data_IF_344943726980
#
_entry.id   IF_344943726980
#
_cell.length_a   1.000
_cell.length_b   1.000
_cell.length_c   1.000
_cell.angle_alpha   90.00
_cell.angle_beta   90.00
_cell.angle_gamma   90.00
#
_symmetry.space_group_name_H-M   'P 1'
#
loop_
_entity.id
_entity.type
_entity.pdbx_description
1 polymer ?
#
# COMPACT_ATOMS: atom_id res chain seq x y z
N UNK A 1 16.37 36.92 7.52
CA UNK A 1 17.97 36.44 7.39
C UNK A 1 18.26 36.60 9.43
N UNK A 2 17.72 35.46 9.64
CA UNK A 2 18.01 35.31 10.68
C UNK A 2 17.83 33.63 11.35
N UNK A 3 19.08 32.48 11.20
CA UNK A 3 19.27 30.97 11.42
C UNK A 3 18.85 31.17 12.46
N UNK A 4 17.66 30.01 12.98
CA UNK A 4 17.11 29.12 13.90
C UNK A 4 18.27 27.94 14.30
N UNK A 5 19.28 27.85 15.03
CA UNK A 5 20.13 27.02 15.22
C UNK A 5 19.01 25.93 16.21
N UNK A 6 18.37 25.01 15.54
CA UNK A 6 17.93 23.88 16.77
C UNK A 6 18.69 23.11 17.64
N UNK A 7 18.92 22.98 18.31
CA UNK A 7 20.21 22.41 19.27
C UNK A 7 19.41 21.49 20.41
N UNK A 8 19.68 20.26 19.92
CA UNK A 8 18.95 18.67 20.93
C UNK A 8 19.49 18.88 22.03
N UNK A 9 18.95 18.69 23.11
CA UNK A 9 19.23 18.23 24.17
C UNK A 9 18.89 17.08 24.81
N UNK A 10 20.19 16.11 24.55
CA UNK A 10 19.80 14.72 25.25
C UNK A 10 19.68 14.60 26.67
N UNK A 11 18.92 14.07 27.28
CA UNK A 11 18.69 13.88 28.86
C UNK A 11 19.34 12.58 29.02
N UNK A 12 20.56 12.89 29.80
CA UNK A 12 21.22 11.53 30.51
C UNK A 12 20.59 11.45 31.79
N UNK A 13 20.15 9.84 31.43
CA UNK A 13 19.51 8.95 32.54
C UNK A 13 20.31 8.70 33.74
N UNK A 14 20.65 8.95 34.31
CA UNK A 14 21.57 8.27 35.56
C UNK A 14 20.77 7.29 35.96
N UNK A 15 21.37 5.94 36.04
CA UNK A 15 21.04 4.47 36.12
C UNK A 15 21.58 4.78 37.88
N UNK A 16 20.44 4.90 38.85
CA UNK A 16 21.03 4.43 40.57
C UNK A 16 20.30 3.14 40.91
N UNK A 17 21.84 2.68 41.18
CA UNK A 17 21.33 1.28 41.85
C UNK A 17 20.67 0.82 42.92
N UNK A 18 19.84 -0.08 42.81
CA UNK A 18 18.86 -0.63 43.82
C UNK A 18 19.69 -2.17 44.05
N UNK A 19 19.94 -2.73 45.38
CA UNK A 19 20.43 -3.81 45.50
C UNK A 19 19.33 -4.03 46.92
N UNK A 20 18.35 -5.47 46.25
CA UNK A 20 17.62 -5.49 47.17
C UNK A 20 16.71 -6.65 47.10
N UNK A 21 16.87 -7.93 47.13
CA UNK A 21 15.61 -9.04 47.50
C UNK A 21 15.43 -9.97 46.75
N UNK A 22 16.18 -11.00 46.21
CA UNK A 22 15.68 -12.49 46.02
C UNK A 22 14.75 -13.46 46.37
N UNK A 23 13.28 -12.82 46.14
CA UNK A 23 12.29 -13.42 46.71
C UNK A 23 12.24 -14.20 45.19
N UNK A 24 12.19 -15.70 45.25
CA UNK A 24 11.44 -16.50 44.09
C UNK A 24 10.43 -16.51 43.33
N UNK A 25 10.18 -16.12 42.71
CA UNK A 25 8.72 -16.16 41.64
C UNK A 25 9.36 -17.22 40.79
N UNK A 26 8.74 -18.72 40.99
CA UNK A 26 8.45 -19.22 39.76
C UNK A 26 8.02 -18.84 38.40
N UNK A 27 9.10 -18.34 37.32
CA UNK A 27 8.74 -18.46 36.17
C UNK A 27 7.56 -19.64 35.65
N UNK A 28 6.80 -18.98 35.43
CA UNK A 28 5.39 -19.97 34.66
C UNK A 28 6.12 -19.59 33.35
N UNK A 29 7.08 -20.17 32.58
CA UNK A 29 7.00 -20.33 31.20
C UNK A 29 5.70 -20.30 30.57
N UNK A 30 5.31 -19.09 30.45
CA UNK A 30 4.33 -18.58 29.36
C UNK A 30 5.03 -19.15 27.87
N UNK A 31 5.12 -20.28 28.11
CA UNK A 31 5.22 -20.85 26.96
C UNK A 31 3.66 -20.48 26.33
N UNK A 32 3.49 -19.37 25.60
CA UNK A 32 2.35 -19.35 24.45
C UNK A 32 2.14 -20.41 23.95
N UNK A 33 1.37 -21.63 23.78
CA UNK A 33 1.37 -22.84 23.13
C UNK A 33 0.97 -22.16 21.86
N UNK A 34 1.56 -22.37 20.81
CA UNK A 34 1.45 -22.63 19.33
C UNK A 34 0.27 -24.00 18.98
N UNK A 35 -0.20 -24.01 20.28
CA UNK A 35 -1.37 -25.18 20.41
C UNK A 35 -2.06 -25.81 19.11
N UNK A 36 -1.72 -24.69 17.62
CA UNK A 36 -2.36 -24.84 16.23
C UNK A 36 -1.31 -25.41 14.73
N UNK A 37 0.05 -24.55 16.00
CA UNK A 37 0.97 -25.08 14.61
C UNK A 37 1.57 -26.47 14.60
N UNK A 38 0.62 -27.59 13.80
CA UNK A 38 0.98 -28.87 13.49
C UNK A 38 2.39 -28.76 12.68
N UNK A 39 3.69 -29.03 13.46
CA UNK A 39 4.98 -29.32 12.69
C UNK A 39 5.20 -30.61 12.18
N UNK A 40 4.25 -31.28 11.38
CA UNK A 40 4.07 -32.51 10.81
C UNK A 40 4.31 -32.08 9.63
N UNK A 41 5.33 -32.79 9.10
CA UNK A 41 5.80 -32.80 7.83
C UNK A 41 4.93 -33.27 6.50
N UNK A 42 4.10 -34.11 7.38
CA UNK A 42 3.05 -34.79 6.35
C UNK A 42 2.11 -34.12 5.65
N UNK A 43 1.75 -32.92 6.98
CA UNK A 43 0.80 -31.93 6.40
C UNK A 43 1.19 -30.84 5.28
N UNK A 44 2.66 -30.85 5.83
CA UNK A 44 3.51 -30.04 4.44
C UNK A 44 3.49 -30.32 3.14
N UNK A 45 3.39 -31.59 2.68
CA UNK A 45 3.23 -32.37 1.43
C UNK A 45 1.26 -32.58 1.10
N UNK A 46 1.02 -31.62 1.74
CA UNK A 46 -0.53 -31.70 1.47
C UNK A 46 -0.92 -31.07 0.23
N UNK A 47 -1.52 -31.45 -1.04
CA UNK A 47 -1.49 -30.86 -2.41
C UNK A 47 -2.70 -29.78 -2.01
N UNK A 48 -3.76 -29.40 -1.34
CA UNK A 48 -4.58 -28.77 -0.87
C UNK A 48 -4.08 -27.71 0.26
N UNK A 49 -3.50 -27.79 1.02
CA UNK A 49 -2.67 -26.88 2.03
C UNK A 49 -1.64 -26.06 0.57
N UNK A 50 -1.14 -26.64 -0.21
CA UNK A 50 0.12 -26.13 -1.00
C UNK A 50 -0.57 -25.24 -1.74
N UNK A 51 -1.76 -25.44 -2.41
CA UNK A 51 -3.23 -24.92 -3.02
C UNK A 51 -3.35 -23.51 -2.40
N UNK A 52 -3.92 -23.62 -0.94
CA UNK A 52 -4.41 -22.80 -0.41
C UNK A 52 -3.52 -21.75 -0.10
N UNK A 53 -2.01 -22.16 0.27
CA UNK A 53 -0.95 -21.11 0.13
C UNK A 53 -0.15 -20.30 -0.87
N UNK A 54 -0.61 -21.06 -2.39
CA UNK A 54 -0.59 -20.48 -3.28
C UNK A 54 -1.79 -18.77 -3.58
N UNK A 55 -2.44 -19.45 -3.15
CA UNK A 55 -3.99 -18.53 -2.71
C UNK A 55 -3.60 -17.18 -1.92
N UNK A 56 -2.82 -17.55 -0.98
CA UNK A 56 -2.26 -16.79 0.03
C UNK A 56 -1.36 -16.32 -0.47
N UNK A 57 -0.28 -16.36 -0.92
CA UNK A 57 0.60 -15.80 -1.05
C UNK A 57 0.34 -14.72 -2.45
N UNK A 58 -0.47 -14.88 -3.26
CA UNK A 58 -1.32 -13.77 -3.99
C UNK A 58 -1.56 -13.11 -3.22
N UNK A 59 -2.66 -13.21 -2.82
CA UNK A 59 -3.27 -12.11 -1.88
C UNK A 59 -2.47 -11.81 -0.83
N UNK A 60 -1.47 -12.10 -0.54
CA UNK A 60 -0.35 -11.32 0.23
C UNK A 60 0.73 -10.36 -0.52
N UNK A 61 0.45 -10.41 -1.65
CA UNK A 61 1.58 -9.93 -2.95
C UNK A 61 2.65 -9.90 -2.92
N UNK A 62 3.09 -11.25 -2.06
CA UNK A 62 4.46 -11.48 -1.93
C UNK A 62 5.38 -11.60 -3.12
N UNK A 63 4.88 -11.87 -4.10
CA UNK A 63 5.47 -11.48 -5.91
C UNK A 63 6.34 -10.58 -5.75
N UNK A 64 5.35 -9.32 -5.47
CA UNK A 64 5.87 -7.78 -5.63
C UNK A 64 7.33 -7.31 -5.27
N UNK A 65 7.19 -7.58 -3.94
CA UNK A 65 8.66 -7.75 -3.72
C UNK A 65 9.72 -8.43 -3.83
N UNK A 66 9.03 -10.01 -3.75
CA UNK A 66 10.31 -10.97 -3.43
C UNK A 66 10.60 -11.80 -5.08
N UNK A 67 9.87 -11.30 -6.08
CA UNK A 67 10.46 -11.77 -7.31
C UNK A 67 11.75 -11.14 -7.66
N UNK A 68 12.42 -12.13 -8.70
CA UNK A 68 13.79 -11.74 -8.77
C UNK A 68 13.48 -10.29 -10.12
N UNK A 69 14.35 -9.35 -10.41
CA UNK A 69 14.69 -8.46 -11.64
C UNK A 69 14.26 -9.83 -12.83
N UNK A 70 14.87 -10.48 -12.94
CA UNK A 70 14.75 -11.62 -14.13
C UNK A 70 13.28 -12.07 -14.44
N UNK A 71 12.22 -11.65 -13.05
CA UNK A 71 11.13 -12.41 -13.13
C UNK A 71 10.94 -13.82 -12.41
N UNK A 72 11.99 -14.07 -12.31
CA UNK A 72 12.28 -15.36 -11.47
C UNK A 72 11.23 -15.57 -10.25
N UNK A 73 10.31 -16.31 -9.76
CA UNK A 73 9.38 -15.78 -8.67
C UNK A 73 10.50 -16.18 -7.07
N UNK A 74 9.99 -15.09 -6.56
CA UNK A 74 10.26 -15.50 -5.23
C UNK A 74 11.87 -15.44 -4.83
N UNK A 75 12.67 -15.35 -6.10
CA UNK A 75 14.22 -15.72 -6.23
C UNK A 75 14.53 -14.32 -5.32
N UNK A 76 13.89 -12.87 -4.74
CA UNK A 76 14.21 -11.76 -4.31
C UNK A 76 15.35 -11.01 -4.53
N UNK A 77 15.59 -10.29 -4.60
CA UNK A 77 16.63 -9.00 -4.97
C UNK A 77 15.97 -7.24 -5.53
N UNK A 78 14.62 -7.36 -5.46
CA UNK A 78 13.70 -6.11 -5.91
C UNK A 78 14.01 -5.66 -4.38
N UNK A 79 14.40 -4.04 -5.13
CA UNK A 79 14.66 -2.78 -4.20
C UNK A 79 13.53 -2.38 -3.72
N UNK A 80 13.04 -2.12 -2.58
CA UNK A 80 11.70 -1.33 -1.75
C UNK A 80 12.42 -0.29 -1.57
N UNK A 81 12.17 0.60 -2.12
CA UNK A 81 12.81 2.94 -2.07
C UNK A 81 11.84 2.58 -0.36
N UNK A 82 12.49 3.60 -0.06
CA UNK A 82 12.47 4.47 1.25
C UNK A 82 13.21 5.54 1.65
N UNK A 83 12.88 6.05 2.36
CA UNK A 83 13.37 7.81 2.82
C UNK A 83 15.09 7.59 3.05
N UNK A 84 15.21 6.34 3.71
CA UNK A 84 16.39 6.02 3.93
C UNK A 84 17.40 4.91 3.17
N UNK A 85 16.57 4.96 1.85
CA UNK A 85 17.59 3.88 0.53
C UNK A 85 16.93 3.10 0.44
N UNK A 86 16.88 2.11 -0.44
CA UNK A 86 16.86 0.45 -1.04
C UNK A 86 16.94 -0.26 0.08
N UNK A 87 15.72 -0.64 0.15
CA UNK A 87 15.80 -2.30 1.43
C UNK A 87 15.38 -3.71 0.00
N UNK A 88 16.35 -4.63 -0.14
CA UNK A 88 16.25 -4.93 -0.60
C UNK A 88 15.49 -6.26 0.13
N UNK A 89 14.42 -6.70 -0.68
CA UNK A 89 14.08 -8.33 -0.54
C UNK A 89 14.48 -9.55 -0.69
N UNK A 90 14.50 -10.42 -0.02
CA UNK A 90 15.64 -11.75 0.21
C UNK A 90 14.85 -12.67 -0.63
N UNK A 91 15.28 -13.48 -1.15
CA UNK A 91 15.26 -14.78 -1.72
C UNK A 91 13.88 -16.01 -0.57
N UNK A 92 12.97 -16.29 -1.27
CA UNK A 92 12.13 -16.91 0.07
C UNK A 92 11.74 -18.48 -1.02
N UNK A 93 12.53 -18.57 -1.69
CA UNK A 93 12.75 -19.96 -2.69
C UNK A 93 12.77 -21.05 -1.65
N UNK A 94 12.10 -22.34 -1.40
CA UNK A 94 12.80 -23.45 -0.43
C UNK A 94 14.51 -24.05 -1.10
N UNK A 95 15.78 -23.27 -1.26
CA UNK A 95 16.82 -23.12 -1.60
C UNK A 95 17.31 -23.10 -0.31
N UNK A 96 18.27 -24.22 0.26
CA UNK A 96 18.63 -24.33 2.01
C UNK A 96 20.11 -23.39 1.49
N UNK A 97 20.59 -22.72 0.97
CA UNK A 97 21.62 -21.90 0.90
C UNK A 97 21.28 -20.49 0.56
N UNK A 98 20.73 -19.70 -0.43
CA UNK A 98 20.16 -18.44 -0.76
C UNK A 98 18.57 -18.43 0.38
N UNK A 99 17.61 -19.22 0.15
CA UNK A 99 16.66 -19.07 0.23
C UNK A 99 15.72 -19.31 1.79
N UNK A 100 15.18 -19.61 2.09
CA UNK A 100 14.38 -20.38 3.20
C UNK A 100 14.11 -21.26 3.10
N UNK A 101 14.78 -22.45 2.60
CA UNK A 101 14.31 -23.76 2.99
C UNK A 101 15.64 -24.82 3.94
N UNK A 102 16.17 -23.90 4.80
CA UNK A 102 16.35 -24.35 6.24
C UNK A 102 15.18 -23.96 7.31
N UNK A 103 14.42 -23.42 7.19
CA UNK A 103 13.45 -22.84 7.29
C UNK A 103 12.59 -24.18 8.97
N UNK A 104 12.29 -23.75 9.92
CA UNK A 104 11.27 -24.73 10.52
C UNK A 104 9.96 -23.88 10.15
N UNK A 105 8.63 -24.44 10.29
CA UNK A 105 7.83 -23.79 10.60
C UNK A 105 7.71 -22.48 11.56
N UNK A 106 7.79 -23.06 12.77
CA UNK A 106 8.12 -21.72 13.70
C UNK A 106 9.02 -20.36 13.11
N UNK A 107 10.26 -21.06 12.93
CA UNK A 107 11.07 -19.60 12.38
C UNK A 107 10.47 -18.46 11.32
N UNK A 108 9.53 -19.52 10.04
CA UNK A 108 9.02 -18.99 9.29
C UNK A 108 7.82 -17.94 9.70
N UNK A 109 7.12 -18.74 11.12
CA UNK A 109 6.04 -17.52 11.75
C UNK A 109 6.59 -16.31 12.46
N UNK A 110 7.84 -16.59 12.80
CA UNK A 110 8.07 -15.96 13.79
C UNK A 110 8.58 -14.40 12.70
N UNK A 111 9.52 -15.09 12.00
CA UNK A 111 9.66 -13.91 10.67
C UNK A 111 8.65 -13.41 9.98
N UNK A 112 7.66 -13.42 9.65
CA UNK A 112 6.46 -13.40 8.85
C UNK A 112 5.66 -12.48 9.61
N UNK A 113 5.28 -12.91 10.98
CA UNK A 113 4.29 -11.95 12.41
C UNK A 113 5.40 -10.98 13.26
N UNK A 114 6.23 -11.33 13.49
CA UNK A 114 7.30 -10.33 14.29
C UNK A 114 8.84 -9.77 13.37
N UNK A 115 8.93 -10.56 12.13
CA UNK A 115 10.28 -9.58 11.75
C UNK A 115 11.44 -10.34 12.24
N UNK A 116 11.41 -11.59 13.14
CA UNK A 116 12.73 -12.24 13.44
C UNK A 116 13.22 -13.43 13.01
N UNK A 117 14.34 -12.85 12.25
CA UNK A 117 15.09 -13.97 11.67
C UNK A 117 15.74 -15.27 12.42
N UNK A 118 15.96 -16.26 11.86
CA UNK A 118 16.73 -17.45 12.56
C UNK A 118 18.12 -17.06 13.23
N UNK A 119 18.82 -16.45 13.12
CA UNK A 119 20.36 -15.51 13.35
C UNK A 119 19.67 -14.70 14.58
N UNK A 120 18.55 -14.56 14.88
CA UNK A 120 18.34 -13.44 15.95
C UNK A 120 17.90 -11.81 14.89
N UNK A 121 18.18 -11.34 14.27
CA UNK A 121 17.97 -10.01 13.33
C UNK A 121 16.62 -9.59 13.15
N UNK A 122 16.15 -8.28 13.41
CA UNK A 122 15.01 -7.87 13.08
C UNK A 122 14.82 -7.39 11.63
N UNK A 123 13.82 -7.84 10.96
CA UNK A 123 13.95 -6.92 9.60
C UNK A 123 13.66 -5.67 9.32
N UNK A 124 13.54 -4.74 8.69
CA UNK A 124 13.08 -3.70 8.39
C UNK A 124 11.36 -3.15 8.14
N UNK A 125 10.27 -2.37 8.36
CA UNK A 125 9.30 -2.83 8.41
C UNK A 125 8.92 -2.29 7.10
N UNK A 126 10.00 -2.46 6.13
CA UNK A 126 9.82 -2.44 4.32
C UNK A 126 8.62 -3.70 4.18
N UNK A 127 9.12 -5.25 4.90
CA UNK A 127 8.31 -6.42 5.31
C UNK A 127 7.02 -5.65 6.42
N UNK A 128 5.36 -6.31 5.63
CA UNK A 128 4.68 -5.55 6.67
C UNK A 128 4.50 -6.62 7.78
N UNK A 129 5.19 -6.76 8.10
CA UNK A 129 5.32 -7.84 9.61
C UNK A 129 4.28 -7.36 10.59
N UNK A 130 4.20 -6.25 10.71
CA UNK A 130 2.77 -5.72 11.57
C UNK A 130 1.56 -5.98 11.27
N UNK A 131 1.48 -6.02 9.66
CA UNK A 131 0.31 -6.47 9.31
C UNK A 131 -0.22 -8.06 8.82
N UNK A 132 1.39 -8.58 9.09
CA UNK A 132 1.31 -9.92 9.07
C UNK A 132 1.31 -10.55 10.45
N UNK A 133 1.08 -9.80 11.75
CA UNK A 133 0.87 -10.53 12.99
C UNK A 133 -0.14 -10.59 13.00
N UNK A 134 -1.46 -10.52 12.29
CA UNK A 134 -2.77 -10.93 12.10
C UNK A 134 -3.23 -12.27 11.34
N UNK A 135 -1.97 -12.82 11.04
CA UNK A 135 -2.65 -13.67 10.37
C UNK A 135 -2.75 -15.20 11.36
N UNK A 136 -3.69 -15.58 11.03
CA UNK A 136 -3.70 -17.16 11.74
C UNK A 136 -2.65 -18.27 11.66
N UNK A 137 -3.21 -19.40 12.71
CA UNK A 137 -2.01 -20.16 11.88
C UNK A 137 -1.86 -21.05 11.04
N UNK A 138 -2.87 -21.99 10.88
CA UNK A 138 -3.88 -22.22 9.62
C UNK A 138 -3.15 -21.67 8.26
N UNK A 139 -2.91 -20.39 8.02
CA UNK A 139 -2.83 -19.54 6.94
C UNK A 139 -1.18 -19.71 6.92
N UNK A 140 -0.56 -19.47 7.60
CA UNK A 140 0.84 -19.26 8.30
C UNK A 140 1.41 -20.84 7.75
N UNK A 141 0.58 -22.31 8.39
CA UNK A 141 1.30 -23.31 8.20
C UNK A 141 1.01 -23.66 6.43
N UNK A 142 -0.18 -22.90 5.81
CA UNK A 142 -0.45 -23.32 4.43
C UNK A 142 0.81 -22.66 3.33
N UNK A 143 0.66 -21.22 3.85
CA UNK A 143 1.82 -20.41 3.25
C UNK A 143 3.18 -20.89 3.47
N UNK A 144 3.50 -21.39 4.67
CA UNK A 144 5.16 -22.46 4.67
C UNK A 144 4.74 -23.62 3.64
N UNK A 145 3.74 -24.54 3.93
CA UNK A 145 3.78 -25.36 2.80
C UNK A 145 4.57 -24.99 1.27
N UNK A 146 3.58 -23.98 0.82
CA UNK A 146 3.76 -23.49 -0.86
C UNK A 146 4.97 -22.67 -0.97
N UNK A 147 5.67 -22.22 -0.01
CA UNK A 147 7.11 -21.47 -0.30
C UNK A 147 8.30 -23.00 0.03
N UNK A 148 7.64 -23.93 0.75
CA UNK A 148 8.47 -25.22 1.01
C UNK A 148 7.80 -25.98 -0.10
N UNK A 149 7.34 -26.45 -0.29
CA UNK A 149 7.03 -27.84 -1.73
C UNK A 149 6.49 -27.65 -2.74
N UNK A 150 5.52 -25.99 -2.88
CA UNK A 150 4.68 -25.37 -4.30
C UNK A 150 5.68 -24.44 -4.99
N UNK A 151 6.86 -23.79 -4.47
CA UNK A 151 8.00 -23.55 -5.37
C UNK A 151 9.31 -23.51 -5.75
N UNK A 152 9.93 -23.58 -6.84
CA UNK A 152 11.20 -23.67 -7.94
C UNK A 152 12.10 -23.22 -6.40
N UNK A 153 13.01 -24.01 -6.00
CA UNK A 153 14.11 -23.56 -5.62
C UNK A 153 14.92 -22.31 -6.43
N UNK A 154 15.70 -21.74 -5.68
CA UNK A 154 16.21 -20.76 -6.70
C UNK A 154 17.85 -20.47 -6.11
N UNK A 155 18.69 -20.06 -6.40
CA UNK A 155 20.12 -20.05 -5.93
C UNK A 155 21.00 -18.47 -6.60
N UNK A 156 19.49 -17.82 -6.68
CA UNK A 156 19.61 -16.50 -7.10
C UNK A 156 20.05 -15.91 -5.06
N UNK A 157 20.98 -14.96 -5.31
CA UNK A 157 21.93 -14.40 -4.37
C UNK A 157 21.48 -12.71 -4.39
N UNK A 158 20.33 -12.76 -3.41
CA UNK A 158 19.55 -11.24 -3.23
C UNK A 158 20.47 -9.81 -2.39
N UNK A 159 20.83 -9.02 -3.28
CA UNK A 159 21.79 -8.01 -2.48
C UNK A 159 21.41 -7.59 -0.84
N UNK A 160 22.41 -7.37 -0.39
CA UNK A 160 22.18 -7.07 0.80
C UNK A 160 21.79 -5.47 1.02
N UNK A 161 20.84 -5.35 1.87
CA UNK A 161 20.84 -3.86 2.01
C UNK A 161 21.65 -3.02 3.03
N UNK A 162 22.05 -2.16 2.61
CA UNK A 162 23.01 -1.17 3.33
C UNK A 162 22.53 0.40 3.02
N UNK A 163 22.07 0.67 4.53
CA UNK A 163 21.65 1.77 5.34
C UNK A 163 22.39 3.07 5.40
N UNK A 164 22.30 3.85 5.58
CA UNK A 164 23.67 5.00 5.89
C UNK A 164 23.45 5.04 7.02
N UNK A 165 24.47 5.54 7.83
CA UNK A 165 24.11 5.75 10.05
C UNK A 165 22.86 6.77 9.78
N UNK A 166 22.22 6.38 10.91
CA UNK A 166 21.95 5.27 11.80
C UNK A 166 20.74 4.65 11.71
N UNK A 167 20.29 4.46 10.02
CA UNK A 167 19.60 3.48 10.11
C UNK A 167 19.68 2.29 9.55
N UNK A 168 21.65 2.12 9.39
CA UNK A 168 22.17 0.57 8.93
C UNK A 168 22.25 0.29 10.73
N UNK A 169 22.05 0.34 11.76
CA UNK A 169 21.73 0.08 13.16
C UNK A 169 20.61 -0.74 13.57
N UNK A 170 20.93 -1.86 13.04
CA UNK A 170 20.02 -3.14 13.04
C UNK A 170 19.48 -3.61 14.57
N UNK A 171 19.88 -3.78 15.35
CA UNK A 171 19.62 -3.87 16.65
C UNK A 171 18.63 -2.63 17.46
N UNK A 172 18.45 -1.43 16.74
CA UNK A 172 17.40 -0.09 16.88
C UNK A 172 15.70 -0.98 16.75
N UNK A 173 15.84 -2.04 15.42
CA UNK A 173 15.04 -2.62 15.25
C UNK A 173 14.01 -3.30 16.03
N UNK A 174 14.39 -3.65 17.21
CA UNK A 174 14.34 -4.33 18.47
C UNK A 174 13.43 -3.53 19.08
N UNK A 175 13.73 -1.94 19.24
CA UNK A 175 12.81 -1.39 19.94
C UNK A 175 12.07 -0.70 19.11
N UNK A 176 11.66 -0.15 17.53
CA UNK A 176 11.15 0.22 16.77
C UNK A 176 9.66 -0.96 16.85
N UNK A 177 9.93 -2.05 16.83
CA UNK A 177 9.30 -3.35 16.48
C UNK A 177 8.12 -3.53 17.95
N UNK A 178 9.24 -3.23 18.96
CA UNK A 178 8.34 -3.43 20.38
C UNK A 178 7.88 -1.80 20.47
N UNK A 179 7.86 -0.98 19.69
CA UNK A 179 6.93 0.66 20.33
C UNK A 179 6.03 0.75 19.53
N UNK A 180 6.37 0.43 18.10
CA UNK A 180 5.46 0.92 17.00
C UNK A 180 5.27 -0.31 16.33
N UNK A 181 5.21 -1.24 16.40
CA UNK A 181 4.42 -2.87 15.92
C UNK A 181 3.83 -3.64 16.45
N UNK A 182 2.64 -3.65 15.66
CA UNK A 182 1.90 -4.71 16.14
C UNK A 182 1.68 -6.19 16.52
N UNK A 183 1.61 -6.58 17.07
CA UNK A 183 1.79 -8.14 17.43
C UNK A 183 0.76 -9.19 17.89
N UNK A 184 -0.57 -8.07 17.64
CA UNK A 184 -1.71 -9.06 17.81
C UNK A 184 -1.80 -9.79 16.52
N UNK A 185 -2.65 -10.89 16.95
CA UNK A 185 -3.48 -11.67 15.93
C UNK A 185 -5.01 -11.22 15.87
N UNK A 186 -5.25 -11.29 14.31
CA UNK A 186 -6.50 -10.84 14.02
C UNK A 186 -7.77 -11.66 14.87
N UNK A 187 -8.94 -11.26 16.05
CA UNK A 187 -9.94 -11.71 16.48
C UNK A 187 -11.02 -11.91 15.98
N UNK A 188 -11.75 -12.49 15.33
CA UNK A 188 -13.01 -12.06 14.55
C UNK A 188 -14.28 -11.29 15.74
N UNK A 189 -14.41 -10.20 15.49
CA UNK A 189 -15.79 -9.61 16.25
C UNK A 189 -16.76 -10.24 16.40
N UNK A 190 -17.31 -10.89 17.11
CA UNK A 190 -18.61 -11.58 17.38
C UNK A 190 -20.06 -10.74 17.16
N UNK A 191 -19.92 -9.52 16.84
CA UNK A 191 -21.16 -9.11 16.60
C UNK A 191 -20.89 -8.51 14.91
N UNK A 192 -20.22 -8.95 14.01
CA UNK A 192 -20.04 -8.49 12.92
C UNK A 192 -20.23 -10.09 12.25
N UNK A 193 -21.14 -10.07 10.70
CA UNK A 193 -21.07 -10.84 10.13
C UNK A 193 -19.88 -11.91 9.58
N UNK A 194 -19.36 -12.48 9.18
CA UNK A 194 -18.03 -13.51 8.75
C UNK A 194 -17.86 -13.19 7.47
N UNK A 195 -18.54 -12.39 6.84
CA UNK A 195 -17.58 -11.71 5.57
C UNK A 195 -17.44 -10.43 6.01
N UNK A 196 -17.88 -9.26 7.05
CA UNK A 196 -17.01 -8.54 7.25
C UNK A 196 -15.75 -8.78 7.63
N UNK A 197 -15.56 -10.01 9.07
CA UNK A 197 -14.54 -10.51 9.42
C UNK A 197 -13.68 -10.67 8.75
N UNK A 198 -14.03 -11.64 7.46
CA UNK A 198 -13.20 -12.29 6.17
C UNK A 198 -12.55 -10.76 5.68
N UNK A 199 -13.17 -9.81 5.40
CA UNK A 199 -12.85 -8.66 4.88
C UNK A 199 -11.84 -7.54 5.44
N UNK A 200 -12.29 -7.75 6.90
CA UNK A 200 -11.09 -7.20 8.15
C UNK A 200 -9.84 -7.87 8.15
N UNK A 201 -10.38 -9.50 8.03
CA UNK A 201 -8.66 -9.96 8.17
C UNK A 201 -7.46 -9.75 6.89
N UNK A 202 -8.19 -9.72 5.58
CA UNK A 202 -7.96 -9.53 4.60
C UNK A 202 -7.36 -8.24 4.45
N UNK A 203 -7.83 -6.98 4.61
CA UNK A 203 -7.46 -5.57 4.84
C UNK A 203 -6.21 -5.33 5.81
N UNK A 204 -6.70 -5.67 7.07
CA UNK A 204 -5.61 -5.57 8.05
C UNK A 204 -4.27 -6.25 7.82
N UNK A 205 -5.17 -7.43 7.99
CA UNK A 205 -3.51 -8.84 7.51
C UNK A 205 -2.92 -8.61 6.60
N UNK A 206 -3.71 -9.99 5.68
CA UNK A 206 -2.59 -10.46 3.99
C UNK A 206 -2.50 -9.34 3.09
N UNK A 207 -3.31 -8.52 2.79
CA UNK A 207 -3.77 -7.76 1.85
C UNK A 207 -2.60 -6.66 2.67
N UNK A 208 -2.36 -5.79 4.02
CA UNK A 208 -1.55 -5.37 4.45
C UNK A 208 -1.99 -4.02 4.13
N UNK A 209 -3.08 -3.17 3.19
CA UNK A 209 -3.46 -2.15 2.64
C UNK A 209 -3.18 -1.32 3.81
N UNK A 210 -2.96 -0.86 4.96
CA UNK A 210 -2.58 -0.17 5.77
C UNK A 210 -1.10 0.57 5.24
N UNK A 211 -0.52 -0.28 4.88
CA UNK A 211 1.77 -0.50 4.95
C UNK A 211 1.25 0.84 3.75
N UNK A 212 0.70 1.06 2.90
CA UNK A 212 0.39 2.23 2.15
C UNK A 212 -0.69 3.51 2.59
N UNK A 213 -1.83 2.90 2.78
CA UNK A 213 -2.99 4.04 3.13
C UNK A 213 -3.00 4.53 4.02
N UNK A 214 -2.69 4.14 5.01
CA UNK A 214 -2.85 4.81 6.22
C UNK A 214 -1.04 5.71 6.19
N UNK A 215 -1.45 6.87 6.73
CA UNK A 215 -0.27 7.72 7.14
C UNK A 215 0.28 7.23 8.20
N UNK A 216 1.85 8.08 8.03
CA UNK A 216 3.22 7.40 8.52
C UNK A 216 3.44 8.27 9.91
N UNK A 217 4.28 8.14 10.87
CA UNK A 217 4.68 8.38 12.08
C UNK A 217 6.14 9.05 11.65
N UNK A 218 6.40 9.83 12.98
CA UNK A 218 7.53 10.33 13.11
C UNK A 218 8.99 9.15 12.96
N UNK A 219 8.46 8.05 13.60
CA UNK A 219 9.57 6.76 13.24
C UNK A 219 9.40 5.92 11.72
N UNK A 220 8.34 6.41 10.94
CA UNK A 220 7.92 6.15 9.43
C UNK A 220 7.39 4.45 10.54
N UNK A 221 6.45 4.88 10.99
CA UNK A 221 5.38 3.36 11.59
C UNK A 221 4.05 3.82 11.02
N UNK A 222 3.40 3.11 10.98
CA UNK A 222 1.62 3.03 11.07
C UNK A 222 1.29 3.25 11.72
N UNK A 223 0.97 4.99 11.28
CA UNK A 223 -0.46 5.21 12.40
C UNK A 223 -1.63 4.96 12.75
N UNK A 224 -1.69 3.62 12.52
CA UNK A 224 -3.31 2.84 12.83
C UNK A 224 -3.12 1.24 12.13
N UNK A 225 -3.43 -0.17 13.02
CA UNK A 225 -3.57 -1.35 12.14
C UNK A 225 -4.44 -1.98 11.82
N UNK A 226 -5.26 -1.26 12.37
CA UNK A 226 -6.97 -1.72 12.52
C UNK A 226 -7.99 -0.80 11.88
N UNK A 227 -9.06 -1.14 12.27
CA UNK A 227 -10.46 -0.16 11.98
C UNK A 227 -10.46 0.98 13.38
N UNK A 228 -9.89 0.47 14.35
CA UNK A 228 -10.48 1.31 16.04
C UNK A 228 -9.48 2.38 16.21
N UNK A 229 -8.53 2.67 15.01
CA UNK A 229 -7.49 3.78 14.65
C UNK A 229 -8.13 4.72 14.04
N UNK A 230 -8.43 6.20 14.27
CA UNK A 230 -8.89 7.15 13.51
C UNK A 230 -8.20 7.46 12.31
N UNK A 231 -6.48 7.17 12.58
CA UNK A 231 -5.68 7.37 11.23
C UNK A 231 -5.86 5.97 10.16
N UNK A 232 -6.38 5.27 10.48
CA UNK A 232 -6.00 3.25 10.03
C UNK A 232 -6.96 3.68 8.06
N UNK A 233 -6.43 3.81 7.13
CA UNK A 233 -6.35 3.40 6.17
C UNK A 233 -6.73 5.25 5.35
N UNK A 234 -6.67 6.18 6.14
CA UNK A 234 -7.26 7.50 6.05
C UNK A 234 -6.49 8.29 4.89
N UNK A 235 -5.52 7.78 4.06
CA UNK A 235 -4.32 8.13 2.73
C UNK A 235 -3.13 8.12 3.41
N UNK A 236 -1.83 8.00 2.62
CA UNK A 236 -0.51 8.16 3.14
C UNK A 236 0.53 7.81 1.75
N UNK A 237 1.41 8.60 1.85
CA UNK A 237 2.60 9.20 1.18
C UNK A 237 3.94 7.60 1.27
N UNK A 238 4.05 7.15 0.69
CA UNK A 238 4.90 6.64 0.14
C UNK A 238 5.68 6.58 -1.16
N UNK A 239 7.33 6.36 -1.13
CA UNK A 239 7.71 6.68 -2.37
C UNK A 239 7.27 7.46 -3.39
N UNK A 240 7.20 8.79 -2.90
CA UNK A 240 6.39 9.78 -3.61
C UNK A 240 4.85 9.72 -4.52
N UNK A 241 4.47 8.10 -3.68
CA UNK A 241 2.92 8.21 -4.52
C UNK A 241 1.85 8.78 -3.21
N UNK A 242 0.91 9.03 -3.38
CA UNK A 242 0.18 9.39 -2.24
C UNK A 242 -0.90 7.97 -2.92
N UNK A 243 -1.17 7.07 -1.65
CA UNK A 243 -2.13 6.28 -1.71
C UNK A 243 -3.50 6.58 -0.99
N UNK A 244 -4.44 6.69 -1.73
CA UNK A 244 -6.23 7.08 -1.58
C UNK A 244 -6.05 7.15 -0.29
N UNK A 245 -7.44 7.83 0.76
CA UNK A 245 -8.62 7.63 1.48
C UNK A 245 -9.69 6.81 1.16
N UNK A 246 -9.79 5.38 2.30
CA UNK A 246 -10.11 3.83 1.82
C UNK A 246 -11.12 4.25 2.93
N UNK A 247 -11.59 5.56 3.75
CA UNK A 247 -12.48 5.20 4.36
C UNK A 247 -14.20 5.68 4.03
N UNK A 248 -15.20 5.77 4.71
CA UNK A 248 -16.25 6.44 4.27
C UNK A 248 -16.57 8.04 3.31
N UNK A 249 -15.39 8.47 3.66
CA UNK A 249 -15.46 9.91 2.67
C UNK A 249 -15.94 10.14 1.44
N UNK A 250 -16.98 11.15 1.28
CA UNK A 250 -17.87 11.29 -0.17
C UNK A 250 -17.23 12.00 -1.19
N UNK A 251 -15.68 12.53 -0.79
CA UNK A 251 -14.82 13.76 -1.53
C UNK A 251 -14.07 12.83 -2.11
N UNK A 252 -12.38 12.02 -1.13
CA UNK A 252 -11.48 11.69 -1.44
C UNK A 252 -11.51 10.10 -0.58
N UNK A 253 -12.70 9.47 -0.59
CA UNK A 253 -12.44 8.30 -0.03
C UNK A 253 -13.75 7.68 -1.12
N UNK A 254 -13.83 6.14 -0.21
CA UNK A 254 -14.91 5.32 -1.00
C UNK A 254 -16.65 5.27 -0.16
N UNK A 255 -16.87 6.68 0.01
CA UNK A 255 -17.70 7.27 0.61
C UNK A 255 -18.98 6.87 -0.60
N UNK A 256 -18.69 7.18 -2.03
CA UNK A 256 -19.64 7.35 -2.60
C UNK A 256 -19.72 6.10 -3.78
N UNK A 257 -18.73 5.01 -3.52
CA UNK A 257 -18.61 3.76 -4.13
C UNK A 257 -19.76 2.84 -3.59
N UNK A 258 -20.33 1.80 -4.22
CA UNK A 258 -21.07 1.01 -4.14
C UNK A 258 -20.13 -0.03 -3.98
N UNK A 259 -20.21 -1.50 -3.06
CA UNK A 259 -19.70 -2.76 -2.89
C UNK A 259 -18.94 -3.54 -3.90
N UNK A 260 -19.96 -3.50 -4.90
CA UNK A 260 -19.66 -3.74 -6.31
C UNK A 260 -19.12 -3.29 -7.17
N UNK A 261 -18.67 -1.69 -7.05
CA UNK A 261 -17.12 -1.12 -7.64
C UNK A 261 -16.07 -1.12 -7.28
N UNK A 262 -15.97 -1.35 -5.43
CA UNK A 262 -14.82 -1.66 -5.12
C UNK A 262 -14.68 -3.14 -5.43
N UNK A 263 -15.15 -4.04 -5.28
CA UNK A 263 -14.92 -5.58 -6.21
C UNK A 263 -14.25 -5.46 -7.08
N UNK A 264 -14.87 -5.10 -8.22
CA UNK A 264 -15.18 -4.72 -9.34
C UNK A 264 -13.57 -4.30 -9.62
N UNK A 265 -13.31 -3.18 -9.23
CA UNK A 265 -11.86 -2.16 -9.11
C UNK A 265 -10.64 -3.03 -9.22
N UNK A 266 -11.06 -3.75 -7.36
CA UNK A 266 -9.51 -4.55 -6.68
C UNK A 266 -9.84 -5.86 -8.08
N UNK A 267 -10.47 -6.59 -8.84
CA UNK A 267 -10.82 -7.40 -9.70
C UNK A 267 -10.09 -6.95 -10.77
N UNK A 268 -10.36 -5.72 -11.48
CA UNK A 268 -10.20 -5.57 -13.25
C UNK A 268 -9.34 -4.39 -13.41
N UNK A 269 -8.71 -3.88 -12.00
CA UNK A 269 -7.91 -2.30 -12.03
C UNK A 269 -8.45 -1.24 -12.64
N UNK A 270 -9.99 -1.48 -13.19
CA UNK A 270 -10.54 -0.12 -13.38
C UNK A 270 -12.31 -0.18 -13.43
N UNK A 271 -12.50 1.43 -13.02
CA UNK A 271 -14.19 1.61 -13.06
C UNK A 271 -15.02 2.59 -13.27
N UNK A 272 -15.99 3.02 -13.41
CA UNK A 272 -16.59 3.85 -13.55
C UNK A 272 -15.43 4.97 -12.75
N UNK A 273 -15.42 5.17 -11.87
CA UNK A 273 -14.68 5.95 -11.26
C UNK A 273 -13.45 6.58 -11.14
N UNK A 274 -12.52 5.43 -11.01
CA UNK A 274 -11.30 5.07 -11.37
C UNK A 274 -10.10 4.30 -12.36
N UNK A 275 -9.06 4.58 -12.32
CA UNK A 275 -8.12 3.16 -12.98
C UNK A 275 -6.96 3.21 -12.30
N UNK A 276 -6.86 2.13 -11.28
CA UNK A 276 -5.74 1.69 -10.92
C UNK A 276 -4.19 2.37 -11.50
N UNK A 277 -3.24 2.45 -11.23
CA UNK A 277 -1.58 3.15 -11.74
C UNK A 277 -0.82 3.61 -10.61
N UNK A 278 0.26 3.73 -10.83
CA UNK A 278 1.26 3.90 -10.26
C UNK A 278 1.81 2.78 -9.41
N UNK A 279 1.75 2.61 -7.94
CA UNK A 279 2.03 1.41 -7.08
C UNK A 279 0.87 0.80 -6.90
N UNK A 280 -0.19 0.95 -7.41
CA UNK A 280 -1.35 0.07 -6.95
C UNK A 280 -1.54 -0.39 -8.14
N UNK A 281 -0.83 -0.23 -9.82
CA UNK A 281 -0.97 -1.10 -10.49
C UNK A 281 -0.54 -2.23 -10.58
N UNK A 282 0.78 -2.86 -9.44
CA UNK A 282 0.95 -3.75 -9.42
C UNK A 282 0.04 -4.83 -8.75
N UNK A 283 -0.56 -4.24 -6.95
CA UNK A 283 -0.86 -4.81 -6.57
C UNK A 283 -2.05 -5.34 -6.85
N UNK A 284 -3.10 -4.85 -8.04
CA UNK A 284 -4.31 -5.41 -8.96
C UNK A 284 -3.21 -6.52 -9.46
N UNK A 285 -2.55 -6.03 -10.14
CA UNK A 285 -1.74 -7.03 -11.40
C UNK A 285 -1.11 -8.57 -10.90
N UNK A 286 -0.67 -7.95 -9.83
CA UNK A 286 -0.02 -9.76 -9.37
C UNK A 286 -0.85 -10.29 -7.98
N UNK A 287 -1.38 -9.22 -7.32
CA UNK A 287 -2.36 -10.09 -6.56
C UNK A 287 -3.38 -9.80 -6.62
N UNK A 288 -4.06 -8.94 -6.47
CA UNK A 288 -6.23 -8.67 -6.21
C UNK A 288 -7.20 -9.41 -6.75
N UNK A 289 -6.37 -9.31 -8.76
CA UNK A 289 -6.78 -10.08 -9.80
C UNK A 289 -7.20 -11.48 -9.60
N UNK A 290 -5.92 -12.02 -8.58
CA UNK A 290 -6.42 -13.50 -8.56
C UNK A 290 -7.36 -13.73 -7.37
N UNK A 291 -7.79 -13.06 -6.57
CA UNK A 291 -8.98 -13.25 -5.43
C UNK A 291 -10.10 -13.76 -5.71
N UNK A 292 -10.91 -14.33 -4.92
CA UNK A 292 -12.29 -14.99 -5.54
C UNK A 292 -12.93 -13.54 -5.16
N UNK A 293 -14.20 -13.84 -6.15
CA UNK A 293 -15.21 -12.62 -5.37
C UNK A 293 -15.55 -12.78 -4.44
N UNK A 294 -15.56 -14.09 -3.84
CA UNK A 294 -16.53 -13.79 -2.11
C UNK A 294 -15.37 -12.68 -1.31
N UNK A 295 -13.85 -13.19 -1.55
CA UNK A 295 -13.35 -12.45 -0.84
C UNK A 295 -12.82 -11.02 -1.07
N UNK A 296 -13.09 -10.46 -2.73
CA UNK A 296 -13.43 -9.19 -2.85
C UNK A 296 -14.40 -8.37 -2.74
N UNK A 297 -15.41 -8.91 -2.49
CA UNK A 297 -16.38 -8.62 -2.08
C UNK A 297 -16.66 -8.45 -0.19
N UNK A 298 -15.92 -9.56 0.40
CA UNK A 298 -15.29 -9.21 1.64
C UNK A 298 -14.84 -8.09 2.17
N UNK A 299 -13.43 -7.60 1.45
CA UNK A 299 -13.25 -6.58 1.23
C UNK A 299 -13.84 -5.31 1.26
N UNK A 300 -14.45 -5.36 0.14
CA UNK A 300 -15.49 -4.11 0.24
C UNK A 300 -16.39 -3.97 1.41
N UNK A 301 -17.01 -4.61 1.80
CA UNK A 301 -17.90 -4.85 3.22
C UNK A 301 -17.49 -4.06 3.94
N UNK A 302 -16.01 -4.87 4.54
CA UNK A 302 -15.26 -4.09 5.70
C UNK A 302 -14.99 -2.89 5.11
N UNK A 303 -14.42 -2.16 3.51
CA UNK A 303 -14.16 -0.84 3.92
C UNK A 303 -15.28 -0.35 3.72
N UNK A 304 -16.20 -0.51 3.17
CA UNK A 304 -17.82 0.57 3.08
C UNK A 304 -18.32 0.34 4.32
N UNK A 305 -17.77 -0.22 5.63
CA UNK A 305 -17.73 -0.22 6.93
C UNK A 305 -17.40 1.15 7.68
N UNK A 306 -15.90 1.35 7.14
CA UNK A 306 -15.57 2.64 7.76
C UNK A 306 -16.14 3.68 7.69
N UNK A 307 -15.96 4.27 8.67
CA UNK A 307 -16.31 5.98 9.17
C UNK A 307 -15.68 6.54 8.07
N UNK A 308 -16.50 7.77 7.56
CA UNK A 308 -15.66 8.75 7.18
C UNK A 308 -14.51 9.49 8.31
N UNK A 309 -13.20 9.19 7.60
CA UNK A 309 -12.27 9.88 8.30
C UNK A 309 -11.39 11.00 7.11
N UNK A 310 -10.76 11.81 8.10
CA UNK A 310 -9.63 12.61 6.74
C UNK A 310 -10.65 13.47 5.94
N UNK A 311 -11.48 13.80 6.16
CA UNK A 311 -12.96 14.40 4.84
C UNK A 311 -11.79 15.56 4.13
N UNK A 312 -11.92 15.37 2.67
CA UNK A 312 -10.85 15.77 1.72
C UNK A 312 -11.63 16.16 0.51
N UNK A 313 -11.81 17.39 -0.04
CA UNK A 313 -12.22 18.27 -1.47
C UNK A 313 -13.90 17.13 -1.40
N UNK A 314 -14.69 18.18 -1.96
CA UNK A 314 -16.35 17.75 -2.70
C UNK A 314 -16.43 17.43 -3.85
N UNK A 315 -17.16 16.93 -4.10
CA UNK A 315 -18.16 17.09 -5.30
C UNK A 315 -19.08 16.93 -5.52
N UNK A 316 -19.69 18.15 -6.33
CA UNK A 316 -20.92 18.29 -6.74
C UNK A 316 -21.85 17.78 -7.80
N UNK A 317 -22.04 16.67 -7.92
CA UNK A 317 -22.61 15.74 -9.30
C UNK A 317 -23.66 16.56 -10.12
N UNK A 318 -23.47 17.65 -10.79
CA UNK A 318 -24.73 18.67 -11.41
C UNK A 318 -23.98 18.06 -12.60
N UNK A 319 -25.46 16.80 -13.73
CA UNK A 319 -24.98 17.07 -15.05
C UNK A 319 -24.81 18.23 -15.87
N UNK A 320 -25.79 19.16 -15.64
CA UNK A 320 -26.49 20.47 -16.60
C UNK A 320 -24.56 21.59 -16.23
N UNK A 321 -24.67 21.55 -14.99
CA UNK A 321 -23.68 22.58 -14.75
C UNK A 321 -21.80 21.45 -15.75
N UNK A 322 -21.69 20.48 -15.42
CA UNK A 322 -20.99 20.01 -16.19
C UNK A 322 -20.93 19.85 -17.82
N UNK A 323 -22.10 20.28 -18.34
CA UNK A 323 -22.39 20.16 -19.58
C UNK A 323 -22.01 21.38 -20.11
N UNK A 324 -22.64 22.69 -19.31
CA UNK A 324 -21.91 23.82 -19.78
C UNK A 324 -20.63 24.21 -19.36
N UNK A 325 -20.39 23.59 -18.79
CA UNK A 325 -18.93 23.71 -18.72
C UNK A 325 -17.71 23.15 -19.58
N UNK A 326 -18.30 21.81 -19.86
CA UNK A 326 -17.58 20.99 -21.24
C UNK A 326 -17.70 21.82 -22.60
N UNK A 327 -18.67 22.34 -22.82
CA UNK A 327 -19.05 23.50 -24.16
C UNK A 327 -18.15 24.72 -24.25
N UNK A 328 -18.07 25.22 -22.37
CA UNK A 328 -17.08 26.33 -22.61
C UNK A 328 -15.80 26.01 -22.73
N UNK A 329 -15.23 24.92 -22.39
CA UNK A 329 -13.83 24.26 -22.74
C UNK A 329 -13.38 23.93 -24.40
N UNK A 330 -14.53 23.58 -24.60
CA UNK A 330 -14.93 23.05 -25.97
C UNK A 330 -14.21 24.44 -26.98
N UNK A 331 -15.30 25.25 -26.93
CA UNK A 331 -15.08 26.66 -27.67
C UNK A 331 -14.12 27.72 -27.16
N UNK A 332 -13.04 27.06 -26.08
CA UNK A 332 -11.89 27.93 -25.55
C UNK A 332 -12.25 29.18 -24.70
N UNK A 333 -13.62 29.30 -24.48
CA UNK A 333 -14.39 30.30 -23.66
C UNK A 333 -13.83 30.48 -22.00
N UNK A 334 -13.49 29.14 -21.62
CA UNK A 334 -13.73 28.99 -20.41
C UNK A 334 -11.74 29.80 -19.84
N UNK A 335 -12.27 30.84 -19.71
CA UNK A 335 -10.41 31.95 -19.24
C UNK A 335 -10.68 31.72 -17.82
N UNK A 336 -9.96 30.45 -17.37
CA UNK A 336 -9.29 29.52 -16.11
C UNK A 336 -7.76 29.10 -16.74
N UNK A 337 -6.97 29.44 -15.44
CA UNK A 337 -5.81 28.69 -15.41
C UNK A 337 -5.63 27.29 -15.85
N UNK A 338 -4.89 26.81 -16.91
CA UNK A 338 -5.16 25.36 -17.21
C UNK A 338 -5.91 24.94 -18.17
N UNK A 339 -7.16 25.77 -18.05
CA UNK A 339 -7.96 25.18 -19.22
C UNK A 339 -7.80 25.33 -20.71
N UNK A 340 -6.89 26.00 -21.08
CA UNK A 340 -6.08 25.91 -22.65
C UNK A 340 -5.09 24.45 -22.77
N UNK A 341 -4.38 24.79 -21.62
CA UNK A 341 -3.16 23.33 -21.44
C UNK A 341 -4.07 22.05 -21.34
N UNK A 342 -5.73 22.14 -20.70
CA UNK A 342 -6.41 20.63 -20.75
C UNK A 342 -6.76 20.61 -21.88
N UNK A 343 -7.43 20.84 -22.32
CA UNK A 343 -7.97 21.39 -23.98
C UNK A 343 -7.01 20.34 -25.12
N UNK A 344 -5.33 21.23 -25.01
CA UNK A 344 -4.39 20.80 -25.64
C UNK A 344 -3.98 19.23 -25.44
N UNK A 345 -3.57 18.81 -24.39
CA UNK A 345 -2.97 17.81 -23.67
C UNK A 345 -4.31 16.81 -23.33
N UNK A 346 -5.41 16.86 -22.59
CA UNK A 346 -5.85 16.10 -21.70
C UNK A 346 -7.34 15.60 -22.19
N UNK A 347 -7.88 16.49 -23.04
CA UNK A 347 -9.17 16.21 -23.28
C UNK A 347 -9.36 15.13 -24.29
N UNK A 348 -8.57 15.12 -25.45
CA UNK A 348 -8.51 14.30 -26.39
C UNK A 348 -9.05 13.10 -25.46
N UNK A 349 -8.24 12.45 -24.37
CA UNK A 349 -8.60 11.41 -23.33
C UNK A 349 -9.80 11.29 -22.29
N UNK A 350 -9.36 12.14 -22.01
CA UNK A 350 -10.22 12.70 -20.74
C UNK A 350 -11.31 13.44 -20.99
N UNK A 351 -12.06 13.82 -22.35
CA UNK A 351 -13.06 14.19 -22.66
C UNK A 351 -13.36 16.37 -21.78
N UNK A 352 -14.14 16.69 -22.78
CA UNK A 352 -14.34 18.25 -22.39
C UNK A 352 -14.85 18.21 -20.88
N UNK A 353 -15.76 17.31 -20.49
CA UNK A 353 -16.58 17.35 -19.32
C UNK A 353 -15.69 16.18 -18.16
N UNK A 354 -15.19 16.13 -18.46
CA UNK A 354 -14.25 15.00 -17.37
C UNK A 354 -14.63 13.84 -17.34
N UNK A 355 -15.34 13.22 -17.90
CA UNK A 355 -15.77 12.06 -17.58
C UNK A 355 -15.24 10.82 -18.40
N UNK A 356 -13.96 11.01 -18.99
CA UNK A 356 -13.68 10.27 -19.75
C UNK A 356 -13.77 9.01 -20.79
N UNK A 357 -12.79 8.18 -21.17
CA UNK A 357 -13.32 6.98 -21.95
C UNK A 357 -13.27 5.67 -20.98
N UNK A 358 -14.08 5.04 -21.17
CA UNK A 358 -14.46 3.60 -20.26
C UNK A 358 -12.47 2.99 -20.78
N UNK A 359 -12.55 2.26 -21.82
CA UNK A 359 -11.47 1.99 -22.26
C UNK A 359 -10.17 2.24 -22.48
N UNK A 360 -9.82 3.56 -22.35
CA UNK A 360 -9.06 5.14 -22.76
C UNK A 360 -8.59 5.35 -21.46
N UNK A 361 -9.71 6.16 -20.61
CA UNK A 361 -8.97 7.19 -19.71
C UNK A 361 -10.18 7.16 -18.58
N UNK A 362 -9.87 7.17 -17.65
CA UNK A 362 -10.74 7.32 -16.24
C UNK A 362 -11.03 8.79 -16.68
N UNK A 363 -12.48 8.41 -15.60
CA UNK A 363 -13.03 9.68 -15.51
C UNK A 363 -12.25 10.84 -14.34
N UNK A 364 -11.95 12.31 -14.57
CA UNK A 364 -11.14 13.02 -13.43
C UNK A 364 -12.35 13.98 -12.86
N UNK A 365 -13.96 13.81 -13.61
CA UNK A 365 -14.81 14.73 -12.47
C UNK A 365 -15.37 13.16 -11.75
N UNK A 366 -15.76 13.96 -10.57
CA UNK A 366 -15.47 12.88 -9.33
C UNK A 366 -14.56 11.81 -8.75
N UNK A 367 -13.49 12.01 -9.05
CA UNK A 367 -12.56 11.31 -9.04
C UNK A 367 -11.73 11.35 -7.73
N UNK A 368 -11.97 10.24 -6.71
CA UNK A 368 -11.80 10.75 -5.62
C UNK A 368 -10.21 11.09 -5.48
N UNK A 369 -9.33 11.12 -6.29
CA UNK A 369 -7.67 10.64 -5.72
C UNK A 369 -7.87 12.32 -6.49
N UNK A 370 -8.43 12.78 -7.47
CA UNK A 370 -8.21 13.90 -7.44
C UNK A 370 -8.50 15.19 -6.49
N UNK A 371 -9.69 14.82 -6.00
CA UNK A 371 -9.76 15.75 -4.47
C UNK A 371 -9.27 15.42 -3.50
N UNK A 372 -8.39 14.25 -3.49
CA UNK A 372 -7.49 13.87 -2.09
C UNK A 372 -6.98 15.54 -1.54
N UNK A 373 -6.49 15.30 -0.54
CA UNK A 373 -5.70 16.56 0.24
C UNK A 373 -4.15 16.22 0.02
N UNK A 374 -3.79 15.63 -0.64
CA UNK A 374 -2.46 15.32 -1.03
C UNK A 374 -2.29 15.32 -2.90
N UNK A 375 -1.89 16.28 -3.48
CA UNK A 375 -2.27 16.38 -5.53
C UNK A 375 -0.63 15.37 -5.41
N UNK A 376 0.13 14.64 -4.76
CA UNK A 376 1.56 14.06 -5.08
C UNK A 376 1.17 13.30 -6.10
N UNK A 377 -0.02 11.62 -5.88
CA UNK A 377 0.01 11.09 -6.97
C UNK A 377 -0.55 11.58 -8.23
N UNK A 378 -1.44 12.80 -8.36
CA UNK A 378 -1.97 14.06 -10.09
C UNK A 378 -0.68 14.55 -10.48
N UNK A 379 0.21 15.22 -9.86
CA UNK A 379 1.17 15.51 -10.47
C UNK A 379 2.11 14.25 -10.86
N UNK A 380 2.45 13.49 -10.00
CA UNK A 380 3.57 12.30 -10.69
C UNK A 380 2.80 11.91 -11.68
N UNK A 381 1.51 11.68 -12.33
CA UNK A 381 1.27 10.63 -13.37
C UNK A 381 0.95 12.23 -14.45
N UNK A 382 0.76 13.36 -14.26
CA UNK A 382 1.12 14.03 -15.22
C UNK A 382 2.59 14.49 -15.93
N UNK A 383 3.72 14.12 -14.51
CA UNK A 383 5.39 14.35 -15.23
C UNK A 383 5.61 12.81 -15.84
N UNK A 384 5.27 11.97 -15.16
CA UNK A 384 5.70 10.43 -15.50
C UNK A 384 4.81 9.22 -16.51
N UNK A 385 3.88 9.77 -16.48
CA UNK A 385 3.01 9.29 -17.04
C UNK A 385 2.41 7.94 -16.30
N UNK A 386 1.67 7.13 -17.17
CA UNK A 386 1.45 5.87 -16.28
C UNK A 386 0.80 4.78 -17.58
N UNK A 387 0.56 4.14 -17.01
CA UNK A 387 0.31 2.24 -17.11
C UNK A 387 -0.81 1.63 -16.31
N UNK A 388 -1.54 1.02 -17.01
CA UNK A 388 -2.99 0.55 -15.91
C UNK A 388 -2.59 -0.92 -15.40
N UNK A 389 -3.03 -1.46 -14.51
CA UNK A 389 -2.92 -3.24 -14.49
C UNK A 389 -2.09 -3.59 -15.48
N UNK A 390 -1.73 -5.11 -15.33
CA UNK A 390 -0.99 -5.84 -16.11
C UNK A 390 -2.27 -6.92 -16.00
N UNK A 391 -3.12 -7.37 -16.59
CA UNK A 391 -4.53 -8.23 -16.53
C UNK A 391 -3.98 -9.63 -17.36
N UNK A 392 -4.57 -11.00 -16.64
CA UNK A 392 -4.74 -12.10 -17.12
C UNK A 392 -4.99 -12.42 -18.17
N UNK A 393 -6.00 -11.96 -18.32
CA UNK A 393 -7.01 -11.82 -19.63
C UNK A 393 -6.41 -11.23 -20.87
N UNK A 394 -5.03 -10.93 -21.12
CA UNK A 394 -4.56 -9.93 -21.80
C UNK A 394 -4.87 -8.44 -22.45
N UNK A 395 -5.44 -8.11 -21.79
CA UNK A 395 -6.49 -6.74 -21.85
C UNK A 395 -5.56 -5.92 -22.32
N UNK A 396 -5.80 -4.93 -23.03
CA UNK A 396 -4.39 -4.15 -23.32
C UNK A 396 -4.26 -2.98 -21.78
N UNK A 397 -3.26 -2.93 -21.69
CA UNK A 397 -3.33 -1.86 -20.33
C UNK A 397 -3.52 -0.36 -21.43
N UNK A 398 -3.74 0.46 -20.88
CA UNK A 398 -4.15 1.88 -20.72
C UNK A 398 -3.15 2.73 -20.36
N UNK A 399 -2.63 3.93 -21.12
CA UNK A 399 -1.33 4.53 -20.92
C UNK A 399 -2.10 5.70 -21.06
N UNK A 400 -1.59 6.33 -19.87
CA UNK A 400 -1.28 8.14 -19.73
C UNK A 400 0.29 8.31 -20.16
N UNK A 401 0.49 9.38 -20.94
CA UNK A 401 1.66 9.57 -21.55
C UNK A 401 2.83 10.81 -20.37
N UNK A 402 3.32 10.74 -20.72
CA UNK A 402 4.52 11.61 -19.38
C UNK A 402 4.28 12.74 -20.51
N UNK A 403 4.16 14.18 -19.31
CA UNK A 403 4.14 15.44 -19.86
C UNK A 403 5.73 16.57 -19.37
N UNK A 404 6.26 15.61 -18.84
CA UNK A 404 7.70 16.42 -17.92
C UNK A 404 8.32 17.10 -18.61
N UNK A 405 8.12 17.04 -20.59
CA UNK A 405 9.62 17.55 -21.69
C UNK A 405 8.51 18.43 -22.47
N UNK A 406 6.94 18.20 -22.21
CA UNK A 406 5.73 19.05 -22.75
C UNK A 406 5.22 20.44 -22.13
N UNK A 407 4.96 20.09 -20.98
CA UNK A 407 4.67 21.25 -19.94
C UNK A 407 5.73 21.92 -18.83
N UNK A 408 5.62 22.97 -18.42
CA UNK A 408 6.23 24.02 -17.88
C UNK A 408 5.74 23.26 -16.44
N UNK A 409 6.92 23.84 -15.40
CA UNK A 409 6.27 23.75 -14.03
C UNK A 409 4.76 24.03 -13.87
N UNK A 410 4.74 25.79 -13.87
CA UNK A 410 3.59 26.55 -13.82
C UNK A 410 2.30 25.78 -14.91
N UNK A 411 2.18 25.61 -15.83
CA UNK A 411 1.49 24.81 -17.04
C UNK A 411 1.34 23.43 -16.10
N UNK A 412 2.10 22.87 -15.42
CA UNK A 412 1.18 21.54 -14.69
C UNK A 412 0.66 21.56 -13.48
N UNK A 413 0.67 23.13 -12.54
CA UNK A 413 0.18 23.25 -11.48
C UNK A 413 -0.89 23.70 -11.80
N UNK A 414 -0.93 24.47 -12.80
CA UNK A 414 -2.07 25.42 -13.60
C UNK A 414 -3.10 24.04 -14.19
N UNK A 415 -2.88 23.15 -14.50
CA UNK A 415 -4.09 22.16 -15.35
C UNK A 415 -4.50 21.17 -14.23
N UNK A 416 -3.58 20.76 -13.35
CA UNK A 416 -3.78 20.03 -12.06
C UNK A 416 -4.51 20.60 -10.94
N UNK A 417 -4.55 21.80 -10.65
CA UNK A 417 -5.17 23.02 -10.57
C UNK A 417 -7.01 23.17 -11.02
N UNK A 418 -6.82 23.13 -12.37
CA UNK A 418 -7.95 22.96 -13.18
C UNK A 418 -8.54 21.91 -13.19
N UNK A 419 -7.98 20.75 -12.66
CA UNK A 419 -8.88 19.41 -12.72
C UNK A 419 -9.25 19.00 -11.60
N UNK A 420 -8.69 19.53 -10.10
CA UNK A 420 -9.35 19.62 -8.97
C UNK A 420 -10.52 20.39 -8.66
N UNK A 421 -10.63 21.28 -9.77
CA UNK A 421 -11.53 22.69 -9.31
C UNK A 421 -12.84 22.76 -10.58
N UNK A 422 -12.80 21.69 -11.41
CA UNK A 422 -14.00 21.68 -12.57
C UNK A 422 -14.65 20.43 -12.16
N UNK A 423 -16.20 20.62 -13.08
CA UNK A 423 -17.00 19.70 -13.38
C UNK A 423 -17.41 19.07 -12.00
N UNK A 424 -17.67 19.85 -10.73
CA UNK A 424 -18.12 19.99 -9.77
C UNK A 424 -17.05 18.91 -8.65
N UNK A 425 -15.89 19.09 -8.78
CA UNK A 425 -14.56 18.78 -8.69
C UNK A 425 -14.19 20.39 -7.62
N UNK A 426 -13.82 19.61 -6.00
CA UNK A 426 -13.38 20.96 -4.94
C UNK A 426 -12.50 20.34 -4.28
N UNK A 427 -11.38 21.06 -4.67
CA UNK A 427 -9.86 20.48 -3.57
C UNK A 427 -9.13 21.82 -3.98
N UNK A 428 -7.87 21.42 -3.07
CA UNK A 428 -7.18 22.47 -2.80
C UNK A 428 -6.38 23.10 -4.31
N UNK A 429 -6.16 24.41 -4.13
CA UNK A 429 -5.35 23.87 -5.83
C UNK A 429 -4.03 23.72 -5.50
N UNK A 430 -2.67 23.36 -6.35
CA UNK A 430 -1.83 22.82 -6.93
C UNK A 430 -0.69 24.16 -7.16
N UNK A 431 0.40 24.58 -6.63
CA UNK A 431 1.48 25.51 -6.50
C UNK A 431 2.52 25.18 -7.69
N UNK A 432 3.28 25.57 -8.03
CA UNK A 432 4.38 25.45 -8.93
C UNK A 432 5.33 24.54 -7.71
N UNK A 433 5.20 25.16 -6.49
CA UNK A 433 6.34 24.82 -5.17
C UNK A 433 6.05 22.95 -5.05
N UNK A 434 4.69 22.63 -5.25
CA UNK A 434 4.54 21.18 -5.07
C UNK A 434 5.06 21.01 -6.37
N UNK A 435 4.99 21.17 -7.94
CA UNK A 435 5.28 20.21 -8.76
C UNK A 435 7.09 20.13 -8.70
N UNK A 436 7.94 21.37 -8.57
CA UNK A 436 8.95 21.75 -8.71
C UNK A 436 9.39 20.40 -7.46
N UNK A 437 8.75 20.57 -6.28
CA UNK A 437 9.62 19.62 -5.23
C UNK A 437 9.51 17.86 -5.56
N UNK A 438 8.47 17.92 -6.17
CA UNK A 438 7.72 16.49 -6.52
C UNK A 438 9.44 15.85 -7.67
N UNK A 439 9.20 16.71 -8.59
CA UNK A 439 9.83 16.85 -9.85
C UNK A 439 11.77 16.19 -9.38
N UNK A 440 12.04 17.44 -8.14
CA UNK A 440 13.24 16.96 -8.03
C UNK A 440 13.67 15.43 -7.08
N UNK A 441 12.44 15.30 -6.14
CA UNK A 441 12.28 13.76 -5.70
C UNK A 441 12.21 12.47 -6.16
N UNK A 442 11.55 12.52 -7.69
CA UNK A 442 11.26 11.61 -8.66
C UNK A 442 12.51 11.29 -9.20
N UNK A 443 13.75 12.02 -9.56
CA UNK A 443 14.63 12.43 -10.30
C UNK A 443 15.63 11.91 -9.85
N UNK A 444 15.90 11.62 -8.14
CA UNK A 444 17.11 10.94 -7.69
C UNK A 444 16.77 9.42 -7.26
#
# INVERSE_FOLDING_TARGET
>A
MKGIKLTFVFPLLLVAGATGLLSGCQRENGSENLTGVHADSALANDPALIARGEYLAKAGDCSACHDAADKTPYAGGMPVNSPFGPIYASNITPDPTFGIGRYTLRQFADVLRSGKTPDGKRLYPAMPYPSFAKLNDDDVTALYAYFMHGVKPSTNHAPQTRLPFPFNQRWAMFFWSHLFGNHKQYVPDVHRSAEWNRGAYLVEGLGHCGACHTPRGPAYDELGYDFESDHYLTGGVNDNWFAPNLTGDPGSGLGRWSQDEIAAFLRDGHGARATAFGAMAPVIGDSTQYLSNADLLAIAVFLKSLPARNVSGTFDNNPHARTLTARAVESGELERPGAGVYLSYCARCHLADGTGQPDKAPALAGNPLVMASDPTSVIRIVVEGSESPKMNDNAKTQKMPAFKDQLTTTEMAEVVSFVRNTWGNHAAPVSDRDVRLLRAAIHK
#
